data_IF_030861790899
#
_entry.id   IF_030861790899
#
_cell.length_a   1.000
_cell.length_b   1.000
_cell.length_c   1.000
_cell.angle_alpha   90.00
_cell.angle_beta   90.00
_cell.angle_gamma   90.00
#
_symmetry.space_group_name_H-M   'P 1'
#
loop_
_entity.id
_entity.type
_entity.pdbx_description
1 polymer ?
#
# COMPACT_ATOMS: atom_id res chain seq x y z
N UNK A 1 1.12 8.09 9.12
CA UNK A 1 1.01 7.50 8.14
C UNK A 1 0.09 7.61 6.79
N UNK A 2 -0.37 8.23 7.22
CA UNK A 2 -1.69 9.41 5.64
C UNK A 2 -0.93 9.97 5.02
N UNK A 3 -0.17 10.79 5.63
CA UNK A 3 0.94 11.90 4.92
C UNK A 3 2.14 11.09 3.65
N UNK A 4 2.77 9.71 4.37
CA UNK A 4 3.54 8.50 3.98
C UNK A 4 3.08 8.02 2.38
N UNK A 5 1.54 7.89 2.56
CA UNK A 5 0.50 7.20 1.64
C UNK A 5 0.44 8.07 0.28
N UNK A 6 -0.21 9.28 1.03
CA UNK A 6 -0.40 10.27 0.20
C UNK A 6 1.44 10.54 -0.52
N UNK A 7 2.55 10.74 -0.20
CA UNK A 7 3.55 11.24 -1.14
C UNK A 7 3.93 10.00 -1.85
N UNK A 8 3.30 8.92 -1.59
CA UNK A 8 3.92 7.74 -2.00
C UNK A 8 2.61 7.22 -3.22
N UNK A 9 1.75 7.42 -3.32
CA UNK A 9 0.35 7.92 -4.52
C UNK A 9 1.20 8.67 -5.36
N UNK A 10 1.21 10.07 -4.71
CA UNK A 10 1.71 11.34 -6.08
C UNK A 10 3.18 10.28 -6.79
N UNK A 11 4.15 9.97 -6.16
CA UNK A 11 5.16 9.21 -6.80
C UNK A 11 4.41 8.03 -7.58
N UNK A 12 3.54 7.21 -7.55
CA UNK A 12 3.41 6.16 -8.21
C UNK A 12 2.73 6.70 -9.24
N UNK A 13 1.45 7.45 -8.99
CA UNK A 13 0.81 9.00 -10.10
C UNK A 13 1.96 9.68 -11.46
N UNK A 14 2.51 9.95 -10.69
CA UNK A 14 4.00 10.42 -11.46
C UNK A 14 4.51 9.61 -12.38
N UNK A 15 4.72 8.91 -11.90
CA UNK A 15 5.89 7.52 -12.86
C UNK A 15 4.45 7.06 -13.46
N UNK A 16 3.28 6.87 -13.31
CA UNK A 16 2.45 6.39 -14.06
C UNK A 16 2.04 7.58 -15.97
N UNK A 17 2.27 8.81 -14.90
CA UNK A 17 1.89 9.73 -15.88
C UNK A 17 3.17 10.01 -17.30
N UNK A 18 4.52 9.77 -16.20
CA UNK A 18 5.51 9.98 -17.38
C UNK A 18 5.85 8.38 -17.62
N UNK A 19 5.24 8.05 -18.26
CA UNK A 19 5.21 6.27 -18.87
C UNK A 19 6.18 6.50 -20.05
N UNK A 20 6.79 7.60 -20.74
CA UNK A 20 7.06 7.77 -21.78
C UNK A 20 8.86 8.13 -21.28
N UNK A 21 9.30 8.18 -20.12
CA UNK A 21 10.30 8.74 -19.33
C UNK A 21 11.12 6.91 -19.24
N UNK A 22 10.17 5.92 -19.35
CA UNK A 22 10.07 4.86 -18.53
C UNK A 22 9.92 3.64 -19.62
N UNK A 23 10.42 2.77 -19.89
CA UNK A 23 10.31 1.42 -20.93
C UNK A 23 8.82 0.89 -20.65
N UNK A 24 8.29 0.61 -22.01
CA UNK A 24 6.69 0.06 -22.28
C UNK A 24 6.56 -1.28 -21.68
N UNK A 25 8.00 -1.91 -20.93
CA UNK A 25 7.83 -2.96 -20.28
C UNK A 25 7.52 -3.05 -18.91
N UNK A 26 7.52 -1.57 -18.70
CA UNK A 26 7.36 -1.49 -17.26
C UNK A 26 5.82 -1.91 -16.59
N UNK A 27 5.96 -2.91 -16.03
CA UNK A 27 4.73 -3.08 -15.30
C UNK A 27 4.43 -2.80 -13.75
N UNK A 28 3.80 -1.94 -13.48
CA UNK A 28 3.20 -0.40 -12.49
C UNK A 28 1.98 -1.67 -11.75
N UNK A 29 1.78 -2.25 -12.11
CA UNK A 29 0.01 -3.11 -12.19
C UNK A 29 0.50 -3.79 -10.81
N UNK A 30 1.59 -4.42 -10.05
CA UNK A 30 1.83 -5.14 -9.17
C UNK A 30 1.60 -4.15 -7.97
N UNK A 31 2.49 -3.01 -7.82
CA UNK A 31 2.84 -1.55 -7.18
C UNK A 31 1.57 -1.20 -6.67
N UNK A 32 0.91 -1.09 -7.45
CA UNK A 32 -0.80 -0.27 -7.72
C UNK A 32 -1.85 -1.15 -7.08
N UNK A 33 -1.24 -2.55 -6.92
CA UNK A 33 -2.49 -3.71 -6.17
C UNK A 33 -1.97 -3.83 -4.85
N UNK A 34 -0.86 -3.80 -4.46
CA UNK A 34 -0.65 -3.91 -3.07
C UNK A 34 -0.94 -2.64 -2.78
N UNK A 35 -0.96 -1.36 -3.34
CA UNK A 35 -0.93 -0.34 -2.90
C UNK A 35 -2.66 0.55 -2.81
N UNK A 36 -3.12 -0.44 -3.23
CA UNK A 36 -4.88 -0.51 -3.55
C UNK A 36 -5.11 -0.87 -2.03
N UNK A 37 -4.69 -2.52 -1.56
CA UNK A 37 -5.12 -3.15 -0.36
C UNK A 37 -4.55 -2.28 1.17
N UNK A 38 -4.15 -1.26 0.66
CA UNK A 38 -3.61 -0.33 1.96
C UNK A 38 -5.35 -0.10 2.72
N UNK A 39 -6.05 1.03 1.41
CA UNK A 39 -7.26 1.60 2.45
C UNK A 39 -8.44 0.02 2.45
N UNK A 40 -8.59 -0.30 1.35
CA UNK A 40 -9.23 -1.87 1.85
C UNK A 40 -9.23 -2.32 2.89
N UNK A 41 -7.77 -2.89 3.25
CA UNK A 41 -7.37 -3.85 4.29
C UNK A 41 -7.88 -2.43 5.58
N UNK A 42 -7.42 -1.28 5.80
CA UNK A 42 -8.23 -0.37 6.96
C UNK A 42 -9.96 -0.38 6.80
N UNK A 43 -10.56 -0.02 5.55
CA UNK A 43 -11.81 -0.69 5.75
C UNK A 43 -12.66 -1.85 6.20
N UNK A 44 -11.62 -3.31 6.43
CA UNK A 44 -12.26 -4.52 6.54
C UNK A 44 -11.85 -4.16 8.31
N UNK A 45 -10.49 -3.56 8.29
CA UNK A 45 -10.85 -3.60 10.01
C UNK A 45 -11.59 -2.62 10.87
N UNK A 46 -12.28 -1.28 9.95
CA UNK A 46 -12.81 -0.65 10.53
C UNK A 46 -14.22 -1.26 10.75
N UNK A 47 -14.79 -2.16 9.80
CA UNK A 47 -15.97 -3.02 10.09
C UNK A 47 -15.98 -3.58 11.18
N UNK A 48 -14.90 -4.64 11.25
CA UNK A 48 -14.27 -5.68 12.55
C UNK A 48 -14.99 -4.60 13.68
N UNK A 49 -14.15 -3.57 13.80
CA UNK A 49 -14.28 -2.59 15.06
C UNK A 49 -15.82 -2.63 15.71
N UNK A 50 -16.81 -1.77 14.33
CA UNK A 50 -18.06 -1.48 14.34
C UNK A 50 -19.00 -2.77 14.36
N UNK A 51 -18.60 -3.83 14.44
CA UNK A 51 -19.45 -4.92 13.97
C UNK A 51 -19.81 -5.82 15.59
N UNK A 52 -18.20 -6.21 15.88
CA UNK A 52 -17.95 -7.94 16.84
C UNK A 52 -16.95 -7.32 17.88
N UNK A 53 -16.55 -6.26 18.43
CA UNK A 53 -15.65 -6.05 19.59
C UNK A 53 -16.44 -4.91 20.94
N UNK A 54 -16.37 -5.51 21.96
CA UNK A 54 -17.01 -4.29 22.88
C UNK A 54 -15.82 -4.60 23.87
N UNK A 55 -14.46 -5.61 23.79
CA UNK A 55 -13.78 -5.34 24.80
C UNK A 55 -12.75 -4.35 24.22
N UNK A 56 -12.18 -3.79 25.40
CA UNK A 56 -10.73 -2.93 25.28
C UNK A 56 -9.50 -3.32 24.58
N UNK A 57 -9.52 -5.10 25.22
CA UNK A 57 -8.28 -5.74 24.26
C UNK A 57 -7.97 -6.06 22.58
N UNK A 58 -8.99 -6.01 22.74
CA UNK A 58 -9.52 -6.45 21.10
C UNK A 58 -9.59 -5.55 20.35
N UNK A 59 -9.76 -4.19 20.18
CA UNK A 59 -9.48 -3.29 19.80
C UNK A 59 -8.69 -2.60 19.90
N UNK A 60 -7.67 -2.76 20.96
CA UNK A 60 -6.04 -2.54 20.66
C UNK A 60 -5.32 -3.59 19.92
N UNK A 61 -5.76 -5.04 20.11
CA UNK A 61 -5.25 -5.73 19.01
C UNK A 61 -5.40 -5.43 17.31
N UNK A 62 -6.36 -5.22 17.09
CA UNK A 62 -7.09 -4.75 15.73
C UNK A 62 -6.34 -3.42 15.33
N UNK A 63 -6.13 -2.92 16.04
CA UNK A 63 -5.24 -1.18 16.00
C UNK A 63 -4.11 -1.84 15.54
N UNK A 64 -3.17 -2.19 16.19
CA UNK A 64 -2.17 -2.85 16.04
C UNK A 64 -1.83 -3.79 14.48
N UNK A 65 -3.05 -4.76 14.30
CA UNK A 65 -3.03 -4.95 13.60
C UNK A 65 -3.20 -4.41 11.88
N UNK A 66 -4.36 -3.66 12.34
CA UNK A 66 -4.77 -2.59 11.36
C UNK A 66 -3.20 -1.95 10.70
N UNK A 67 -2.23 -1.08 11.71
CA UNK A 67 -1.23 -0.57 11.04
C UNK A 67 -0.25 -1.27 10.58
N UNK A 68 0.17 -2.36 11.49
CA UNK A 68 1.00 -3.72 10.75
C UNK A 68 0.91 -3.96 9.50
N UNK A 69 -0.59 -4.33 9.16
CA UNK A 69 -1.19 -4.69 8.11
C UNK A 69 -0.38 -3.75 6.66
N UNK A 70 -1.01 -2.40 7.08
CA UNK A 70 -0.75 -1.31 6.21
C UNK A 70 0.59 -1.14 5.80
N UNK A 71 1.36 -0.98 6.89
CA UNK A 71 2.88 -0.83 6.71
C UNK A 71 3.17 -2.09 5.95
N UNK A 72 3.01 -3.06 6.06
CA UNK A 72 3.26 -4.68 5.57
C UNK A 72 3.16 -4.49 3.89
N UNK A 73 1.49 -4.30 3.78
CA UNK A 73 1.28 -3.92 2.16
C UNK A 73 1.98 -2.78 1.45
N UNK A 74 2.17 -1.56 2.11
CA UNK A 74 2.95 -0.55 1.79
C UNK A 74 4.53 -0.80 1.20
N UNK A 75 4.86 -2.02 2.33
CA UNK A 75 6.18 -2.36 1.67
C UNK A 75 6.77 -3.36 0.52
N UNK A 76 5.54 -4.31 0.46
CA UNK A 76 5.68 -5.23 -0.89
C UNK A 76 5.33 -4.17 -2.01
N UNK A 77 4.44 -3.09 -2.01
CA UNK A 77 4.45 -2.31 -2.64
C UNK A 77 5.67 -1.37 -3.53
N UNK A 78 6.47 -1.19 -2.11
CA UNK A 78 7.82 -0.57 -2.52
C UNK A 78 8.66 -1.32 -3.21
N UNK A 79 8.75 -2.92 -2.58
CA UNK A 79 9.63 -4.00 -3.00
C UNK A 79 9.21 -4.00 -4.64
N UNK A 80 8.05 -4.34 -4.70
CA UNK A 80 7.52 -4.29 -6.47
C UNK A 80 8.12 -3.23 -7.55
N UNK A 81 7.87 -1.67 -6.56
CA UNK A 81 8.63 -0.64 -7.09
C UNK A 81 9.97 -1.08 -7.55
N UNK A 82 10.86 -1.60 -6.64
CA UNK A 82 12.21 -1.52 -6.02
C UNK A 82 13.07 -2.72 -7.25
N UNK A 83 11.85 -3.32 -7.81
CA UNK A 83 12.28 -4.78 -8.84
C UNK A 83 12.22 -4.48 -9.85
N UNK A 84 11.11 -3.39 -10.12
CA UNK A 84 10.97 -2.66 -11.47
C UNK A 84 12.03 -2.27 -11.57
N UNK A 85 12.24 -0.91 -10.76
CA UNK A 85 13.45 -0.09 -11.08
C UNK A 85 15.14 -0.71 -10.74
N UNK A 86 15.33 -1.72 -10.28
CA UNK A 86 16.65 -2.25 -10.59
C UNK A 86 16.35 -3.50 -12.22
N UNK A 87 15.81 -3.52 -12.31
CA UNK A 87 15.38 -4.44 -13.93
C UNK A 87 15.66 -3.57 -15.03
N UNK A 88 15.40 -2.18 -14.39
CA UNK A 88 15.90 -1.05 -15.35
C UNK A 88 17.54 -0.85 -15.82
N UNK A 89 18.52 -0.91 -14.13
CA UNK A 89 19.55 -1.20 -14.74
C UNK A 89 20.66 -1.78 -15.33
N UNK A 90 19.97 -2.65 -15.52
CA UNK A 90 20.98 -3.80 -16.01
C UNK A 90 20.59 -4.26 -17.46
#
# INVERSE_FOLDING_TARGET
MTWILVAYLLALVYIAGNRDKFPKNMSLWPAWLWFSLVPVSRFVFALFRAGNMRSVRDLALIEVWADGIGWLLLGLSFLCLADIFERQDK
#
